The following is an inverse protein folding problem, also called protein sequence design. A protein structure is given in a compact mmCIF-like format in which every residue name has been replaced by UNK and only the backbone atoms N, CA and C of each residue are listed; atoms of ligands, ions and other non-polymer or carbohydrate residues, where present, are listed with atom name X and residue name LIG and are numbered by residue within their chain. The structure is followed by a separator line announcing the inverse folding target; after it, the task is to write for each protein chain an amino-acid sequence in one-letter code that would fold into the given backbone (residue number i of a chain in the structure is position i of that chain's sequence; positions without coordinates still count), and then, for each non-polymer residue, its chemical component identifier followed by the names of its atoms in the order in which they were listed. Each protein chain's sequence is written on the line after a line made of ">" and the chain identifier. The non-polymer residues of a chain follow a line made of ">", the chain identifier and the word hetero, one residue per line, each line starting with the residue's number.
data_IF_985876135968
#
_entry.id   IF_985876135968
#
_cell.length_a   1.000
_cell.length_b   1.000
_cell.length_c   1.000
_cell.angle_alpha   90.00
_cell.angle_beta   90.00
_cell.angle_gamma   90.00
#
_symmetry.space_group_name_H-M   'P 1'
#
loop_
_entity.id
_entity.type
_entity.pdbx_description
1 polymer ?
#
# COMPACT_ATOMS: atom_id res chain seq x y z
N UNK A 1 27.23 -53.96 3.21
CA UNK A 1 26.45 -52.98 3.09
C UNK A 1 26.43 -51.53 3.49
N UNK A 2 27.03 -50.73 2.86
CA UNK A 2 27.04 -49.04 3.54
C UNK A 2 25.87 -48.79 2.81
N UNK A 3 25.03 -48.04 3.27
CA UNK A 3 23.93 -47.31 2.78
C UNK A 3 24.52 -45.78 3.00
N UNK A 4 25.02 -44.91 1.98
CA UNK A 4 25.04 -43.71 2.31
C UNK A 4 24.22 -42.99 2.04
N UNK A 5 23.19 -42.35 3.32
CA UNK A 5 22.25 -41.86 3.34
C UNK A 5 22.53 -39.85 2.57
N UNK A 6 23.05 -39.76 1.69
CA UNK A 6 23.27 -38.47 1.42
C UNK A 6 22.03 -37.33 2.11
N UNK A 7 22.35 -36.66 2.75
CA UNK A 7 21.73 -35.72 2.92
C UNK A 7 21.96 -34.66 2.04
N UNK A 8 20.44 -34.65 1.84
CA UNK A 8 20.37 -33.70 0.63
C UNK A 8 19.47 -32.59 1.79
N UNK A 9 20.86 -31.17 1.95
CA UNK A 9 20.86 -30.17 2.32
C UNK A 9 20.16 -28.83 1.33
N UNK A 10 18.49 -29.19 1.94
CA UNK A 10 17.96 -27.95 1.09
C UNK A 10 18.42 -27.16 1.62
N UNK A 11 19.27 -26.21 0.62
CA UNK A 11 19.78 -24.88 0.93
C UNK A 11 18.55 -23.82 0.64
N UNK A 12 17.61 -23.53 1.54
CA UNK A 12 16.30 -22.48 1.54
C UNK A 12 17.09 -21.68 1.20
N UNK A 13 17.09 -21.02 -0.28
CA UNK A 13 17.42 -19.77 -0.46
C UNK A 13 16.25 -19.03 0.04
N UNK A 14 16.87 -18.32 1.60
CA UNK A 14 15.11 -17.16 1.80
C UNK A 14 15.97 -15.84 0.40
N UNK A 15 15.54 -15.97 -0.36
CA UNK A 15 15.71 -14.85 -1.12
C UNK A 15 14.62 -13.47 -0.29
N UNK A 16 15.75 -13.09 0.65
CA UNK A 16 15.78 -11.59 1.22
C UNK A 16 15.54 -10.48 -0.10
N UNK A 17 14.20 -10.55 -0.72
CA UNK A 17 13.67 -9.70 -1.22
C UNK A 17 13.78 -7.97 -0.47
N UNK A 18 15.01 -7.46 -0.95
CA UNK A 18 15.27 -6.11 -0.40
C UNK A 18 13.62 -5.35 -0.32
N UNK A 19 13.10 -5.81 0.47
CA UNK A 19 11.82 -4.78 0.56
C UNK A 19 11.67 -3.36 0.82
N UNK A 20 11.30 -3.29 -0.26
CA UNK A 20 11.07 -1.69 -0.94
C UNK A 20 9.98 -1.11 0.26
N UNK A 21 10.90 -0.64 0.94
CA UNK A 21 10.34 -0.23 3.10
C UNK A 21 8.94 0.11 2.36
N UNK A 22 7.45 -0.57 2.92
CA UNK A 22 6.36 0.62 3.07
C UNK A 22 5.69 -0.87 2.54
N UNK A 23 5.25 -1.70 2.02
CA UNK A 23 4.05 -2.74 2.08
C UNK A 23 3.66 -3.59 3.28
N UNK A 24 2.54 -3.36 3.25
CA UNK A 24 1.74 -3.98 4.46
C UNK A 24 0.72 -4.76 4.55
N UNK A 25 0.37 -5.91 4.54
CA UNK A 25 -0.58 -6.81 3.73
C UNK A 25 -1.53 -7.02 5.04
N UNK A 26 -2.66 -7.10 5.44
CA UNK A 26 -3.56 -7.71 6.14
C UNK A 26 -4.62 -8.61 5.45
N UNK A 27 -4.80 -9.77 5.70
CA UNK A 27 -5.62 -10.69 5.25
C UNK A 27 -7.14 -11.14 6.18
N UNK A 28 -8.53 -11.01 6.03
CA UNK A 28 -9.42 -10.68 6.13
C UNK A 28 -9.83 -12.20 5.84
N UNK A 29 -10.97 -12.67 6.83
CA UNK A 29 -12.32 -13.56 6.68
C UNK A 29 -13.45 -13.15 5.95
N UNK A 30 -13.58 -12.39 5.17
CA UNK A 30 -14.32 -11.59 3.71
C UNK A 30 -14.26 -11.94 2.14
N UNK A 31 -15.10 -12.46 1.53
CA UNK A 31 -15.24 -12.70 0.21
C UNK A 31 -14.67 -10.92 -0.56
N UNK A 32 -13.99 -10.88 -1.38
CA UNK A 32 -13.13 -10.06 -2.31
C UNK A 32 -13.85 -8.98 -2.54
N UNK A 33 -15.66 -8.81 -2.96
CA UNK A 33 -16.19 -7.79 -3.34
C UNK A 33 -16.71 -7.32 -2.09
N UNK A 34 -16.82 -8.04 -0.91
CA UNK A 34 -17.02 -7.23 0.61
C UNK A 34 -16.10 -6.20 0.81
N UNK A 35 -14.81 -7.09 0.54
CA UNK A 35 -13.26 -6.00 1.14
C UNK A 35 -13.21 -4.83 0.05
N UNK A 36 -13.41 -5.14 -0.99
CA UNK A 36 -13.51 -3.98 -2.44
C UNK A 36 -14.15 -3.34 -1.60
N UNK A 37 -15.18 -3.13 -1.55
CA UNK A 37 -16.33 -1.93 -1.52
C UNK A 37 -16.07 -1.25 -0.45
N UNK A 38 -15.76 -2.48 1.35
CA UNK A 38 -15.40 -2.08 2.36
C UNK A 38 -14.06 -0.97 2.22
N UNK A 39 -13.17 -1.06 1.59
CA UNK A 39 -11.63 -0.58 1.24
C UNK A 39 -12.37 0.81 0.52
N UNK A 40 -13.17 1.03 -0.07
CA UNK A 40 -13.55 2.15 -1.05
C UNK A 40 -14.15 2.68 0.15
N UNK A 41 -15.07 2.61 0.71
CA UNK A 41 -15.63 3.30 1.87
C UNK A 41 -14.69 3.90 2.80
N UNK A 42 -13.77 2.91 3.49
CA UNK A 42 -13.28 3.54 4.32
C UNK A 42 -11.90 4.22 3.97
N UNK A 43 -11.61 4.17 2.27
CA UNK A 43 -10.78 5.15 2.21
C UNK A 43 -10.81 6.76 1.54
N UNK A 44 -12.56 6.43 1.56
CA UNK A 44 -13.33 8.08 1.37
C UNK A 44 -13.56 8.23 2.63
N UNK A 45 -13.87 7.77 3.52
CA UNK A 45 -14.33 8.08 4.82
C UNK A 45 -12.91 8.63 5.78
N UNK A 46 -11.74 8.63 5.55
CA UNK A 46 -10.32 8.64 5.65
C UNK A 46 -10.05 9.98 5.12
N UNK A 47 -10.50 10.76 3.94
CA UNK A 47 -10.46 11.55 3.26
C UNK A 47 -9.64 11.52 1.94
N UNK A 48 -8.93 10.43 1.73
CA UNK A 48 -8.55 10.04 0.95
C UNK A 48 -9.30 9.77 -0.60
N UNK A 49 -8.56 10.76 -1.51
CA UNK A 49 -9.49 10.73 -2.94
C UNK A 49 -8.99 9.75 -3.47
N UNK A 50 -9.96 8.83 -4.41
CA UNK A 50 -9.33 7.63 -5.42
C UNK A 50 -8.85 8.29 -6.63
N UNK A 51 -8.03 7.85 -7.35
CA UNK A 51 -7.59 8.34 -8.45
C UNK A 51 -7.82 7.54 -9.95
N UNK A 52 -7.52 5.83 -9.51
CA UNK A 52 -8.06 4.96 -10.19
C UNK A 52 -8.22 3.60 -9.37
N UNK A 53 -9.47 3.10 -9.60
CA UNK A 53 -10.08 1.27 -9.25
C UNK A 53 -10.59 0.65 -10.50
N UNK A 54 -9.47 -0.36 -9.99
CA UNK A 54 -9.81 -1.86 -11.27
C UNK A 54 -10.01 -2.58 -10.62
N UNK A 55 -11.18 -3.08 -10.25
CA UNK A 55 -11.82 -4.44 -10.17
C UNK A 55 -10.86 -5.46 -10.27
N UNK A 56 -11.31 -5.62 -11.68
CA UNK A 56 -10.84 -6.99 -12.10
C UNK A 56 -9.52 -7.01 -12.11
N UNK A 57 -8.53 -6.12 -11.74
CA UNK A 57 -6.98 -6.73 -11.20
C UNK A 57 -6.94 -6.44 -9.96
N UNK A 58 -7.39 -5.63 -9.23
CA UNK A 58 -7.47 -5.38 -7.62
C UNK A 58 -6.86 -4.56 -7.39
N UNK A 59 -6.66 -3.47 -8.34
CA UNK A 59 -6.19 -2.37 -8.13
C UNK A 59 -6.87 -0.57 -7.44
N UNK A 60 -6.27 -0.52 -6.18
CA UNK A 60 -6.72 1.24 -6.18
C UNK A 60 -5.36 1.75 -5.99
N UNK A 61 -6.03 3.22 -6.22
CA UNK A 61 -4.64 4.37 -6.09
C UNK A 61 -5.14 5.53 -5.64
N UNK A 62 -4.74 6.03 -4.95
CA UNK A 62 -5.40 7.57 -4.36
C UNK A 62 -4.76 8.69 -5.28
N UNK A 63 -5.36 9.54 -5.34
CA UNK A 63 -4.43 11.29 -5.26
C UNK A 63 -3.41 11.47 -3.82
N UNK A 64 -2.16 12.15 -4.44
CA UNK A 64 -1.76 12.61 -3.68
C UNK A 64 -2.83 13.47 -2.59
N UNK A 65 -2.09 13.62 -1.19
CA UNK A 65 -2.79 14.60 -0.76
C UNK A 65 -0.97 15.39 0.42
N UNK A 66 -1.09 16.69 0.88
CA UNK A 66 -0.50 17.09 1.44
C UNK A 66 0.01 16.55 2.90
N UNK A 67 1.13 16.43 3.65
CA UNK A 67 1.74 15.82 4.61
C UNK A 67 1.90 17.30 5.61
N UNK A 68 2.40 17.69 5.15
CA UNK A 68 3.26 19.14 5.72
C UNK A 68 3.54 19.67 4.38
N UNK A 69 3.75 21.14 5.10
CA UNK A 69 4.49 22.32 3.71
C UNK A 69 3.47 23.21 3.73
N UNK A 70 3.53 23.99 2.53
CA UNK A 70 2.86 24.96 1.89
C UNK A 70 2.24 24.89 0.37
N UNK A 71 1.01 25.48 0.13
CA UNK A 71 0.97 25.23 -1.31
C UNK A 71 0.35 26.82 -1.66
N UNK A 72 0.73 27.34 -2.66
CA UNK A 72 0.17 28.81 -2.75
C UNK A 72 -0.10 28.45 -4.31
N UNK A 73 -0.61 27.64 -4.61
CA UNK A 73 -1.13 27.79 -6.40
C UNK A 73 -0.25 27.11 -7.20
N UNK A 74 0.67 28.81 -7.69
CA UNK A 74 2.07 28.47 -8.49
C UNK A 74 3.46 28.24 -8.12
N UNK A 75 3.24 28.38 -6.54
CA UNK A 75 4.96 28.11 -5.62
C UNK A 75 3.86 26.70 -4.61
N UNK A 76 4.52 25.41 -4.73
CA UNK A 76 4.31 24.57 -3.48
C UNK A 76 6.16 23.70 -3.04
N UNK A 77 5.33 24.27 -1.75
CA UNK A 77 6.66 23.23 -1.00
C UNK A 77 6.43 22.70 0.01
N UNK A 78 6.41 21.15 -0.10
CA UNK A 78 5.36 20.19 0.61
C UNK A 78 5.84 18.91 0.56
N UNK A 79 5.51 18.31 1.47
CA UNK A 79 5.66 16.51 1.49
C UNK A 79 4.37 16.06 1.42
N UNK A 80 4.19 15.29 0.50
CA UNK A 80 2.78 14.85 0.29
C UNK A 80 3.03 12.91 -0.23
N UNK A 81 1.81 12.76 -0.17
CA UNK A 81 1.63 10.84 0.20
C UNK A 81 0.30 10.56 -0.77
N UNK A 82 0.88 9.22 -0.86
CA UNK A 82 -0.71 8.30 -2.21
C UNK A 82 -0.35 7.19 -1.20
N UNK A 83 -1.23 6.14 -1.54
CA UNK A 83 -1.32 4.93 -1.09
C UNK A 83 -1.69 4.32 -2.65
N UNK A 84 -1.39 2.92 -2.50
CA UNK A 84 -1.19 1.88 -3.75
C UNK A 84 -1.60 0.80 -2.96
N UNK A 85 -2.74 0.15 -3.38
CA UNK A 85 -3.64 -1.14 -2.77
C UNK A 85 -3.76 -1.89 -3.90
N UNK A 86 -3.51 -3.41 -3.36
CA UNK A 86 -3.89 -4.26 -4.03
C UNK A 86 -4.99 -5.29 -2.71
N UNK A 87 -6.05 -5.40 -3.73
CA UNK A 87 -6.98 -6.16 -2.90
C UNK A 87 -7.18 -7.43 -3.78
N UNK A 88 -6.69 -8.71 -3.18
CA UNK A 88 -6.38 -9.75 -3.65
C UNK A 88 -7.26 -11.14 -3.07
N UNK A 89 -7.86 -12.39 -3.79
CA UNK A 89 -8.24 -13.69 -3.08
C UNK A 89 -7.14 -13.97 -2.55
N UNK A 90 -7.38 -14.57 -1.32
CA UNK A 90 -6.29 -15.44 -0.35
C UNK A 90 -6.81 -16.61 -0.13
N UNK A 91 -7.78 -17.24 -1.28
CA UNK A 91 -8.55 -18.29 -0.71
C UNK A 91 -9.65 -18.36 -0.27
N UNK A 92 -10.96 -19.86 -0.61
CA UNK A 92 -12.04 -19.33 -0.45
C UNK A 92 -13.09 -18.46 1.33
N UNK A 93 -13.78 -17.51 0.45
CA UNK A 93 -13.48 -16.76 1.60
C UNK A 93 -12.95 -15.79 2.31
N UNK A 94 -12.04 -15.71 1.62
CA UNK A 94 -10.66 -15.05 2.65
C UNK A 94 -9.94 -13.92 1.26
N UNK A 95 -9.49 -12.99 1.69
CA UNK A 95 -9.46 -11.57 1.01
C UNK A 95 -7.87 -11.26 1.63
N UNK A 96 -6.54 -11.01 1.18
CA UNK A 96 -5.60 -9.92 1.27
C UNK A 96 -5.67 -8.49 0.65
N UNK A 97 -5.46 -7.63 1.77
CA UNK A 97 -5.38 -6.67 1.25
C UNK A 97 -3.45 -5.59 1.29
N UNK A 98 -2.87 -5.33 0.77
CA UNK A 98 -1.53 -4.65 0.66
C UNK A 98 -1.75 -3.17 0.21
N UNK A 99 -1.11 -2.69 0.95
CA UNK A 99 -1.01 -1.00 1.22
C UNK A 99 0.50 -0.79 0.84
N UNK A 100 0.52 -0.08 0.36
CA UNK A 100 1.95 0.69 0.08
C UNK A 100 1.71 2.41 0.05
N UNK A 101 2.31 3.05 0.80
CA UNK A 101 2.66 4.41 0.87
C UNK A 101 3.82 5.01 0.17
N UNK A 102 3.48 5.70 -0.61
CA UNK A 102 4.47 6.65 -1.45
C UNK A 102 4.38 7.86 -0.78
N UNK A 103 5.94 8.61 -0.15
CA UNK A 103 6.16 9.76 0.92
C UNK A 103 7.19 10.40 -0.60
N UNK A 104 6.73 11.51 -0.46
CA UNK A 104 7.83 12.30 -1.42
C UNK A 104 7.34 13.92 -1.26
N UNK A 105 8.27 14.53 -1.31
CA UNK A 105 8.69 15.85 -1.77
C UNK A 105 8.44 16.64 -3.04
N UNK A 106 7.23 17.28 -3.16
CA UNK A 106 6.97 18.67 -4.10
C UNK A 106 7.55 19.50 -4.24
N UNK A 107 7.88 20.40 -5.27
CA UNK A 107 8.66 21.41 -5.47
C UNK A 107 7.83 22.45 -6.78
N UNK A 108 6.88 22.79 -6.36
CA UNK A 108 6.34 23.82 -7.71
C UNK A 108 6.94 25.01 -7.82
N UNK A 109 7.34 25.17 -8.80
CA UNK A 109 7.51 26.67 -9.47
C UNK A 109 7.14 26.93 -10.79
N UNK A 110 5.74 28.11 -10.34
CA UNK A 110 5.02 28.44 -11.52
C UNK A 110 3.91 26.74 -11.82
N UNK A 111 3.85 26.37 -12.98
CA UNK A 111 3.42 25.15 -13.17
C UNK A 111 3.90 23.87 -12.85
N UNK A 112 5.69 23.89 -12.81
CA UNK A 112 6.55 22.53 -13.00
C UNK A 112 6.18 22.04 -11.70
N UNK A 113 6.05 20.68 -11.36
CA UNK A 113 6.30 20.30 -10.38
C UNK A 113 7.76 19.22 -10.80
N UNK A 114 8.57 19.22 -9.36
CA UNK A 114 9.28 18.36 -8.68
C UNK A 114 8.71 17.75 -7.97
N UNK A 115 8.74 16.00 -8.33
CA UNK A 115 8.49 15.42 -7.02
C UNK A 115 10.11 14.54 -6.95
N UNK A 116 10.74 14.25 -5.47
CA UNK A 116 11.45 13.43 -4.85
C UNK A 116 10.67 12.73 -3.74
N UNK A 117 11.13 11.12 -4.52
CA UNK A 117 11.06 9.94 -3.25
C UNK A 117 11.69 10.67 -1.83
N UNK A 118 10.86 9.85 -0.91
CA UNK A 118 11.42 10.47 0.40
C UNK A 118 11.11 8.50 1.77
N UNK A 119 12.09 8.40 1.76
CA UNK A 119 11.48 7.03 2.52
C UNK A 119 10.95 7.86 4.04
N UNK A 120 9.58 6.77 3.97
CA UNK A 120 8.80 6.92 4.68
C UNK A 120 9.05 6.15 6.45
N UNK A 121 9.14 7.20 7.62
CA UNK A 121 9.89 6.74 8.75
C UNK A 121 9.43 5.71 9.44
N UNK A 122 7.78 5.72 9.00
CA UNK A 122 6.90 4.22 9.46
C UNK A 122 6.02 3.79 9.02
N UNK A 123 4.98 2.84 9.06
CA UNK A 123 3.91 2.31 8.49
C UNK A 123 2.54 2.20 9.08
N UNK A 124 2.51 3.81 9.97
CA UNK A 124 1.64 3.85 10.53
C UNK A 124 0.04 4.31 9.81
N UNK A 125 0.27 4.86 8.89
CA UNK A 125 -0.64 5.34 8.15
C UNK A 125 -1.53 3.94 7.21
N UNK A 126 -0.42 2.94 6.84
CA UNK A 126 -0.89 1.81 6.25
C UNK A 126 -1.55 0.77 7.10
N UNK A 127 -1.27 1.12 8.44
CA UNK A 127 -2.03 0.39 9.38
C UNK A 127 -2.85 0.31 9.81
N UNK A 128 -3.37 1.60 10.05
CA UNK A 128 -4.83 2.49 10.40
C UNK A 128 -5.78 2.50 9.21
N UNK A 129 -5.18 2.26 8.40
CA UNK A 129 -6.63 1.95 7.21
C UNK A 129 -6.72 0.80 7.00
N UNK A 130 -5.75 -0.37 7.15
CA UNK A 130 -6.56 -1.63 6.94
C UNK A 130 -6.55 -1.78 8.44
N UNK A 131 -6.63 -1.61 9.67
CA UNK A 131 -7.61 -1.58 10.79
C UNK A 131 -9.00 -0.85 10.30
N UNK A 132 -9.16 0.04 9.82
CA UNK A 132 -10.58 0.55 9.72
C UNK A 132 -11.26 -0.30 8.45
N UNK A 133 -10.53 -0.91 7.63
CA UNK A 133 -10.99 -2.03 6.62
C UNK A 133 -11.47 -2.89 7.48
N UNK A 134 -10.98 -4.09 8.54
CA UNK A 134 -11.28 -4.95 9.52
C UNK A 134 -12.46 -4.49 10.31
N UNK A 135 -12.45 -3.31 10.84
CA UNK A 135 -13.99 -2.77 12.15
C UNK A 135 -15.36 -2.42 10.69
N UNK A 136 -14.87 -2.20 9.51
CA UNK A 136 -15.61 -2.29 9.05
C UNK A 136 -16.48 -3.53 8.26
N UNK A 137 -15.83 -4.60 8.41
CA UNK A 137 -16.45 -5.67 7.53
C UNK A 137 -17.38 -6.47 8.39
#
# INVERSE_FOLDING_TARGET
>A
MKTSVGALVLALAIATTALAAGSVDKTFNAPIDRVWSTTEAVLKHLGWDIDKADRTIGFITTDSRRVDGENYGVYEKALRHRLRLNVKAAGEGRTTVSIERALFKRERILFDDKDEPVTAPDQNVEKAVLDAIGKGL
#
